data_IF_031582340159
#
_entry.id   IF_031582340159
#
_cell.length_a   1.000
_cell.length_b   1.000
_cell.length_c   1.000
_cell.angle_alpha   90.00
_cell.angle_beta   90.00
_cell.angle_gamma   90.00
#
_symmetry.space_group_name_H-M   'P 1'
#
loop_
_entity.id
_entity.type
_entity.pdbx_description
1 polymer ?
#
# COMPACT_ATOMS: atom_id res chain seq x y z
N UNK A 1 -1.47 -12.86 -15.52
CA UNK A 1 -2.07 -11.54 -14.87
C UNK A 1 -3.06 -12.29 -14.12
N UNK A 2 -3.35 -11.84 -12.84
CA UNK A 2 -4.50 -12.34 -11.65
C UNK A 2 -5.48 -11.71 -12.68
N UNK A 3 -6.83 -12.97 -12.52
CA UNK A 3 -7.96 -12.74 -12.84
C UNK A 3 -8.68 -11.95 -11.35
N UNK A 4 -9.90 -11.13 -12.20
CA UNK A 4 -11.27 -10.86 -11.09
C UNK A 4 -11.41 -11.86 -10.43
N UNK A 5 -12.07 -11.89 -9.19
CA UNK A 5 -13.30 -12.92 -8.44
C UNK A 5 -14.25 -12.04 -8.01
N UNK A 6 -15.25 -11.88 -9.57
CA UNK A 6 -16.32 -11.51 -9.84
C UNK A 6 -17.86 -11.61 -9.16
N UNK A 7 -17.61 -12.74 -8.32
CA UNK A 7 -18.30 -13.54 -7.75
C UNK A 7 -18.22 -13.17 -6.34
N UNK A 8 -17.16 -12.82 -5.74
CA UNK A 8 -16.83 -12.38 -4.64
C UNK A 8 -16.87 -13.97 -3.93
N UNK A 9 -16.62 -14.77 -4.17
CA UNK A 9 -16.37 -16.35 -3.47
C UNK A 9 -15.25 -16.51 -2.80
N UNK A 10 -14.20 -15.63 -2.44
CA UNK A 10 -12.99 -15.14 -2.00
C UNK A 10 -13.87 -14.51 -0.72
N UNK A 11 -12.99 -14.25 0.51
CA UNK A 11 -13.36 -13.04 1.50
C UNK A 11 -11.87 -12.41 1.47
N UNK A 12 -12.42 -10.90 1.22
CA UNK A 12 -11.40 -10.18 0.98
C UNK A 12 -10.58 -10.55 1.92
N UNK A 13 -8.81 -9.74 1.37
CA UNK A 13 -7.73 -9.48 2.09
C UNK A 13 -7.31 -8.57 2.24
N UNK A 14 -7.99 -7.44 2.13
CA UNK A 14 -7.48 -5.96 2.03
C UNK A 14 -6.62 -5.67 3.07
N UNK A 15 -5.37 -5.00 2.37
CA UNK A 15 -4.55 -4.42 3.47
C UNK A 15 -5.17 -3.13 3.95
N UNK A 16 -5.19 -3.21 5.56
CA UNK A 16 -5.78 -1.89 5.76
C UNK A 16 -5.20 -1.37 7.18
N UNK A 17 -4.91 0.18 7.06
CA UNK A 17 -4.07 0.46 8.42
C UNK A 17 -4.46 0.75 9.43
N UNK A 18 -3.85 0.19 10.30
CA UNK A 18 -4.96 -0.03 12.01
C UNK A 18 -3.93 1.28 12.87
N UNK A 19 -4.50 2.13 13.55
CA UNK A 19 -3.98 3.16 14.35
C UNK A 19 -4.85 3.40 15.61
N UNK A 20 -4.33 3.16 17.02
CA UNK A 20 -4.79 3.42 17.93
C UNK A 20 -4.97 5.03 18.01
N UNK A 21 -6.54 4.74 18.49
CA UNK A 21 -7.25 6.51 18.87
C UNK A 21 -6.37 7.63 19.37
N UNK A 22 -5.74 7.13 20.35
CA UNK A 22 -4.95 7.82 21.07
C UNK A 22 -3.75 8.68 20.56
N UNK A 23 -3.54 8.40 19.29
CA UNK A 23 -2.60 8.59 18.49
C UNK A 23 -2.95 9.03 16.62
N UNK A 24 -4.27 8.95 16.74
CA UNK A 24 -4.89 9.86 15.27
C UNK A 24 -5.14 10.76 15.69
N UNK A 25 -4.08 11.41 14.81
CA UNK A 25 -4.45 12.92 14.66
C UNK A 25 -5.23 13.39 13.59
N UNK A 26 -5.34 14.35 12.81
CA UNK A 26 -5.81 14.53 11.29
C UNK A 26 -4.85 14.29 9.94
N UNK A 27 -3.68 14.57 10.43
CA UNK A 27 -2.61 15.05 9.94
C UNK A 27 -2.17 13.61 9.13
N UNK A 28 -1.84 12.65 10.92
CA UNK A 28 -2.07 11.45 10.52
C UNK A 28 -3.25 10.27 9.71
N UNK A 29 -4.30 10.69 9.64
CA UNK A 29 -5.60 10.11 8.93
C UNK A 29 -5.34 10.69 7.80
N UNK A 30 -4.84 11.78 7.20
CA UNK A 30 -5.21 12.35 5.74
C UNK A 30 -4.03 11.34 5.39
N UNK A 31 -2.43 11.42 5.74
CA UNK A 31 -1.55 10.50 5.21
C UNK A 31 -1.87 9.12 4.70
N UNK A 32 -2.26 8.58 6.28
CA UNK A 32 -2.61 7.40 5.96
C UNK A 32 -3.94 6.76 4.85
N UNK A 33 -4.65 8.16 4.64
CA UNK A 33 -6.19 7.66 3.62
C UNK A 33 -5.53 7.60 2.14
N UNK A 34 -4.07 8.82 2.27
CA UNK A 34 -3.32 9.24 0.99
C UNK A 34 -2.91 8.14 0.14
N UNK A 35 -2.20 6.89 1.49
CA UNK A 35 -0.97 6.37 1.07
C UNK A 35 -2.03 4.81 0.30
N UNK A 36 -3.00 4.51 1.49
CA UNK A 36 -3.91 4.01 1.22
C UNK A 36 -4.89 3.84 0.31
N UNK A 37 -5.41 5.04 -0.35
CA UNK A 37 -5.65 4.82 -1.37
C UNK A 37 -5.51 4.84 -3.10
N UNK A 38 -4.44 4.85 -2.90
CA UNK A 38 -3.18 4.01 -3.81
C UNK A 38 -2.28 3.19 -4.15
N UNK A 39 -2.39 2.24 -3.36
CA UNK A 39 -1.57 0.67 -2.63
C UNK A 39 -3.01 -0.37 -3.76
N UNK A 40 -3.62 -0.68 -4.85
CA UNK A 40 -4.07 -1.38 -5.69
C UNK A 40 -3.44 -2.48 -5.70
N UNK A 41 -3.78 -3.46 -6.42
CA UNK A 41 -3.64 -5.36 -6.63
C UNK A 41 -2.39 -4.78 -7.27
N UNK A 42 -1.94 -4.18 -8.30
CA UNK A 42 -1.47 -3.84 -9.02
C UNK A 42 -0.03 -3.49 -8.59
N UNK A 43 -0.08 -2.07 -8.39
CA UNK A 43 0.68 -1.95 -7.32
C UNK A 43 1.62 -2.14 -6.37
N UNK A 44 0.48 -3.41 -5.47
CA UNK A 44 1.24 -3.98 -3.99
C UNK A 44 1.69 -5.58 -4.92
N UNK A 45 1.42 -5.88 -6.40
CA UNK A 45 2.37 -6.89 -6.53
C UNK A 45 3.63 -6.32 -7.71
N UNK A 46 4.12 -5.00 -7.83
CA UNK A 46 4.92 -4.61 -8.29
C UNK A 46 5.83 -4.44 -7.22
N UNK A 47 5.35 -3.83 -6.39
CA UNK A 47 6.15 -3.64 -5.15
C UNK A 47 7.02 -4.98 -3.99
N UNK A 48 6.28 -5.84 -4.40
CA UNK A 48 6.39 -7.34 -3.75
C UNK A 48 7.23 -7.46 -4.67
N UNK A 49 7.32 -7.61 -5.91
CA UNK A 49 8.05 -8.02 -7.01
C UNK A 49 9.95 -7.37 -6.97
N UNK A 50 9.59 -6.31 -6.68
CA UNK A 50 10.90 -5.49 -6.54
C UNK A 50 11.66 -6.21 -5.13
N UNK A 51 11.03 -6.44 -3.93
CA UNK A 51 11.51 -7.70 -2.83
C UNK A 51 11.60 -8.53 -3.30
N UNK A 52 11.08 -9.86 -3.48
CA UNK A 52 11.23 -11.17 -2.92
C UNK A 52 12.33 -11.61 -4.83
N UNK A 53 11.51 -11.31 -6.06
CA UNK A 53 12.20 -11.01 -7.26
C UNK A 53 13.41 -10.86 -7.85
N UNK A 54 13.58 -9.34 -7.42
CA UNK A 54 14.81 -8.56 -7.30
C UNK A 54 15.52 -8.10 -5.74
N UNK A 55 15.25 -8.91 -5.00
CA UNK A 55 16.37 -8.84 -3.90
C UNK A 55 16.10 -7.24 -3.72
N UNK A 56 15.25 -6.69 -3.71
CA UNK A 56 15.46 -4.86 -3.44
C UNK A 56 14.99 -5.23 -1.86
N UNK A 57 16.37 -3.82 -0.79
CA UNK A 57 15.82 -3.79 0.21
C UNK A 57 14.00 -3.40 0.17
N UNK A 58 13.47 -3.97 1.27
CA UNK A 58 12.22 -3.11 1.46
C UNK A 58 11.75 -1.75 1.72
N UNK A 59 12.74 -1.33 3.04
CA UNK A 59 12.76 0.06 3.44
C UNK A 59 13.18 0.71 2.21
N UNK A 60 14.23 0.96 1.03
CA UNK A 60 14.18 1.46 0.31
C UNK A 60 13.32 1.77 -1.25
N UNK A 61 12.64 -0.08 -0.93
CA UNK A 61 11.81 0.06 -1.88
C UNK A 61 10.76 1.12 -1.92
N UNK A 62 9.86 1.11 -0.32
CA UNK A 62 8.54 1.95 0.18
C UNK A 62 8.77 3.19 0.15
N UNK A 63 10.31 3.88 0.53
CA UNK A 63 10.89 5.47 0.64
C UNK A 63 10.82 5.71 -0.45
N UNK A 64 11.23 4.97 -1.84
CA UNK A 64 11.28 5.81 -3.35
C UNK A 64 10.08 5.01 -3.67
N UNK A 65 8.98 4.62 -3.36
CA UNK A 65 7.53 4.57 -3.78
C UNK A 65 6.70 5.80 -3.23
N UNK A 66 7.17 6.02 -1.90
CA UNK A 66 6.41 7.06 -1.23
C UNK A 66 6.57 8.74 -1.87
N UNK A 67 8.27 8.87 -2.06
CA UNK A 67 8.74 10.06 -2.73
C UNK A 67 7.94 9.73 -4.46
N UNK A 68 7.97 8.68 -5.12
CA UNK A 68 7.25 9.18 -6.11
C UNK A 68 6.13 9.61 -6.22
N UNK A 69 4.81 8.96 -5.50
CA UNK A 69 3.65 8.69 -5.73
C UNK A 69 3.29 9.51 -4.56
N UNK A 70 3.71 10.59 -3.28
CA UNK A 70 3.20 11.86 -2.80
C UNK A 70 3.77 13.01 -2.22
N UNK A 71 4.94 13.40 -3.43
CA UNK A 71 5.80 14.43 -3.10
C UNK A 71 5.16 15.75 -3.69
N UNK A 72 4.10 15.61 -4.22
CA UNK A 72 3.39 17.11 -3.78
C UNK A 72 2.56 17.46 -2.38
N UNK A 73 3.37 17.35 -1.31
CA UNK A 73 3.24 18.11 -0.21
C UNK A 73 3.74 19.72 0.30
#
# INVERSE_FOLDING_TARGET
MVLDDDKHEQPSQNVVPLVRKASLTPTVSKVLNDVSGKLNNATLIELNQQVDLQHKDPAAVAEAWVNDHLANR
#
